data_IF_041900212520
#
_entry.id   IF_041900212520
#
_cell.length_a   1.000
_cell.length_b   1.000
_cell.length_c   1.000
_cell.angle_alpha   90.00
_cell.angle_beta   90.00
_cell.angle_gamma   90.00
#
_symmetry.space_group_name_H-M   'P 1'
#
loop_
_entity.id
_entity.type
_entity.pdbx_description
1 polymer ?
#
# COMPACT_ATOMS: atom_id res chain seq x y z
N UNK A 1 46.84 39.24 31.13
CA UNK A 1 47.37 40.40 31.28
C UNK A 1 47.45 41.39 32.37
N UNK A 2 45.81 41.49 32.68
CA UNK A 2 45.26 42.45 33.88
C UNK A 2 46.09 41.57 35.64
N UNK A 3 45.87 40.39 35.51
CA UNK A 3 46.73 39.84 36.69
C UNK A 3 47.88 39.83 36.81
N UNK A 4 48.58 40.10 35.55
CA UNK A 4 50.15 40.56 36.05
C UNK A 4 50.32 41.91 36.22
N UNK A 5 49.63 42.72 35.69
CA UNK A 5 49.62 44.19 36.12
C UNK A 5 49.09 44.22 37.46
N UNK A 6 47.85 43.82 38.24
CA UNK A 6 47.92 43.37 39.76
C UNK A 6 49.14 43.20 40.26
N UNK A 7 49.57 41.87 39.97
CA UNK A 7 50.74 41.41 40.53
C UNK A 7 51.84 42.48 40.87
N UNK A 8 52.06 43.48 39.60
CA UNK A 8 53.40 44.45 39.74
C UNK A 8 52.19 45.86 40.67
N UNK A 9 51.19 45.91 40.49
CA UNK A 9 50.70 46.83 41.40
C UNK A 9 50.81 46.52 43.29
N UNK A 10 50.81 45.25 43.30
CA UNK A 10 51.20 44.48 44.67
C UNK A 10 52.04 44.52 45.42
N UNK A 11 52.90 44.79 44.41
CA UNK A 11 54.58 44.22 44.92
C UNK A 11 55.69 45.81 43.96
N UNK A 12 54.70 47.14 43.88
CA UNK A 12 54.96 47.68 43.27
C UNK A 12 56.34 48.33 43.73
N UNK A 13 57.00 48.53 44.89
CA UNK A 13 58.67 48.34 45.19
C UNK A 13 59.62 47.58 44.44
N UNK A 14 59.32 46.25 44.77
CA UNK A 14 60.22 45.56 43.93
C UNK A 14 60.37 45.39 42.47
N UNK A 15 58.75 45.77 41.86
CA UNK A 15 59.45 46.03 40.45
C UNK A 15 59.81 46.60 40.27
N UNK A 16 59.67 48.62 40.79
CA UNK A 16 60.72 49.27 40.19
C UNK A 16 62.15 49.13 40.67
N UNK A 17 62.47 48.38 41.72
CA UNK A 17 63.44 48.69 42.31
C UNK A 17 64.11 47.40 40.98
N UNK A 18 63.69 46.35 40.25
CA UNK A 18 63.93 45.58 39.51
C UNK A 18 64.44 46.16 38.09
N UNK A 19 63.43 47.13 37.77
CA UNK A 19 63.88 47.59 36.42
C UNK A 19 65.03 48.90 36.26
N UNK A 20 64.51 49.34 37.62
CA UNK A 20 65.94 50.41 37.46
C UNK A 20 67.14 49.71 38.13
N UNK A 21 67.23 48.65 38.04
CA UNK A 21 68.66 47.86 38.66
C UNK A 21 68.84 47.18 37.08
N UNK A 22 68.14 47.30 35.93
CA UNK A 22 68.42 46.43 35.10
C UNK A 22 69.32 47.64 33.61
N UNK A 23 70.20 46.96 32.92
CA UNK A 23 70.90 47.42 32.17
C UNK A 23 70.02 48.07 31.06
N UNK A 24 69.05 47.29 30.41
CA UNK A 24 67.99 47.35 29.24
C UNK A 24 67.01 46.49 29.68
N UNK A 25 65.68 46.83 29.00
CA UNK A 25 64.58 46.50 29.14
C UNK A 25 64.14 44.98 29.06
N UNK A 26 65.01 44.23 27.78
CA UNK A 26 65.26 43.25 27.82
C UNK A 26 65.98 42.42 29.07
N UNK A 27 66.65 43.02 29.66
CA UNK A 27 67.17 42.67 30.98
C UNK A 27 65.25 42.70 32.14
N UNK A 28 65.44 43.96 31.80
CA UNK A 28 64.51 44.25 33.35
C UNK A 28 63.08 43.02 32.53
N UNK A 29 62.59 43.20 31.85
CA UNK A 29 61.56 41.90 31.08
C UNK A 29 62.13 40.65 31.50
N UNK A 30 63.52 40.05 31.36
CA UNK A 30 63.55 38.72 31.72
C UNK A 30 63.18 38.00 33.38
N UNK A 31 63.97 39.39 34.29
CA UNK A 31 63.73 39.60 35.55
C UNK A 31 62.34 39.22 35.94
N UNK A 32 61.35 40.09 35.40
CA UNK A 32 60.36 40.09 35.79
C UNK A 32 59.18 39.20 35.62
N UNK A 33 60.06 38.04 34.32
CA UNK A 33 59.11 36.74 34.08
C UNK A 33 59.58 35.75 34.65
N UNK A 34 61.09 35.86 35.41
CA UNK A 34 61.52 34.84 36.52
C UNK A 34 61.23 35.03 37.95
N UNK A 35 61.33 36.02 38.55
CA UNK A 35 60.69 36.63 39.94
C UNK A 35 59.62 36.64 40.30
N UNK A 36 58.75 37.39 39.64
CA UNK A 36 57.33 36.93 39.44
C UNK A 36 56.38 35.96 38.80
N UNK A 37 57.20 35.20 38.33
CA UNK A 37 56.31 33.73 37.58
C UNK A 37 55.68 34.69 36.20
N UNK A 38 55.46 35.71 35.94
CA UNK A 38 54.89 36.39 34.63
C UNK A 38 55.15 35.81 33.27
N UNK A 39 54.36 35.94 32.74
CA UNK A 39 54.37 35.68 30.72
C UNK A 39 54.85 36.99 30.49
N UNK A 40 55.74 36.45 29.48
CA UNK A 40 56.28 37.75 28.25
C UNK A 40 55.58 38.46 28.06
N UNK A 41 54.57 38.50 28.15
CA UNK A 41 53.85 39.52 27.40
C UNK A 41 52.60 40.16 28.85
N UNK A 42 52.64 39.55 29.65
CA UNK A 42 52.37 40.43 30.98
C UNK A 42 53.69 40.86 31.36
N UNK A 43 54.83 40.74 31.37
CA UNK A 43 55.91 41.38 32.13
C UNK A 43 56.09 42.61 30.61
N UNK A 44 56.08 42.56 29.37
CA UNK A 44 56.01 43.74 28.38
C UNK A 44 54.93 44.76 28.52
N UNK A 45 53.43 44.16 28.67
CA UNK A 45 52.61 45.27 29.43
C UNK A 45 52.82 46.06 30.89
N UNK A 46 53.90 45.49 31.94
CA UNK A 46 54.34 45.86 32.74
C UNK A 46 55.40 47.24 32.79
N UNK A 47 56.36 47.38 31.73
CA UNK A 47 57.48 48.06 31.03
C UNK A 47 56.92 48.88 30.38
N UNK A 48 55.28 48.74 29.85
CA UNK A 48 54.68 49.66 29.13
C UNK A 48 53.89 50.69 29.78
N UNK A 49 53.81 50.04 30.84
CA UNK A 49 52.91 51.50 32.01
C UNK A 49 53.12 52.50 32.51
N UNK A 50 52.43 53.27 32.16
CA UNK A 50 52.38 54.81 32.33
C UNK A 50 52.04 55.01 33.83
N UNK A 51 53.25 55.81 34.77
CA UNK A 51 53.33 56.73 35.92
C UNK A 51 51.85 56.69 36.54
N UNK A 52 51.05 57.06 35.59
CA UNK A 52 49.82 57.77 36.16
C UNK A 52 48.82 56.44 36.34
N UNK A 53 48.91 55.32 36.24
CA UNK A 53 47.93 54.20 36.31
C UNK A 53 48.25 53.80 37.63
N UNK A 54 49.60 54.40 38.96
CA UNK A 54 49.92 53.53 39.91
C UNK A 54 49.04 54.33 40.64
N UNK A 55 47.98 55.47 40.46
CA UNK A 55 47.23 56.49 41.38
C UNK A 55 45.87 55.43 41.61
N UNK A 56 45.43 55.57 43.04
CA UNK A 56 44.74 54.59 43.81
C UNK A 56 43.54 54.46 43.01
N UNK A 57 43.00 55.38 42.25
CA UNK A 57 41.92 55.47 41.30
C UNK A 57 42.26 54.23 40.45
N UNK A 58 43.23 54.73 39.47
CA UNK A 58 43.47 53.82 38.27
C UNK A 58 43.76 52.15 38.67
N UNK A 59 44.24 52.22 39.75
CA UNK A 59 44.63 50.59 40.79
C UNK A 59 43.48 50.20 40.67
N UNK A 60 42.53 50.73 40.97
CA UNK A 60 40.87 50.33 41.72
C UNK A 60 40.29 49.75 40.36
N UNK A 61 40.35 50.71 39.58
CA UNK A 61 39.67 50.39 38.01
C UNK A 61 40.17 49.16 37.21
N UNK A 62 41.42 48.71 37.47
CA UNK A 62 42.09 47.41 37.04
C UNK A 62 41.48 46.18 37.95
N UNK A 63 41.36 46.74 39.15
CA UNK A 63 40.77 45.85 40.06
C UNK A 63 39.29 45.28 39.68
N UNK A 64 38.77 46.09 39.50
CA UNK A 64 37.11 46.10 38.98
C UNK A 64 37.20 45.06 37.36
N UNK A 65 37.60 45.80 36.42
CA UNK A 65 38.03 45.46 35.23
C UNK A 65 38.31 43.87 35.48
N UNK A 66 39.24 43.88 36.35
CA UNK A 66 39.69 42.37 36.25
C UNK A 66 38.52 41.27 36.73
N UNK A 67 37.92 42.24 37.95
CA UNK A 67 36.91 40.90 38.49
C UNK A 67 35.48 41.08 37.84
N UNK A 68 35.13 41.84 37.06
CA UNK A 68 34.11 41.79 35.68
C UNK A 68 34.46 41.15 34.22
N UNK A 69 35.83 40.20 34.49
CA UNK A 69 36.23 39.69 33.38
C UNK A 69 36.22 38.31 34.08
N UNK A 70 36.74 38.04 35.10
CA UNK A 70 36.38 36.75 35.65
C UNK A 70 35.06 36.29 35.98
N UNK A 71 34.11 37.06 35.97
CA UNK A 71 32.79 36.89 36.70
C UNK A 71 32.52 36.27 35.11
N UNK A 72 32.58 37.39 34.10
CA UNK A 72 31.93 37.08 32.72
C UNK A 72 33.08 35.51 32.45
N UNK A 73 34.23 35.28 32.21
CA UNK A 73 34.70 33.93 32.04
C UNK A 73 33.98 33.25 33.01
N UNK A 74 33.34 33.21 34.19
CA UNK A 74 32.87 31.96 35.17
C UNK A 74 31.63 31.86 34.59
N UNK A 75 30.94 32.71 33.81
CA UNK A 75 29.90 32.69 32.69
C UNK A 75 29.67 31.97 31.62
N UNK A 76 30.70 32.57 30.90
CA UNK A 76 30.45 31.89 29.70
C UNK A 76 31.37 30.52 29.88
N UNK A 77 32.04 30.17 30.81
CA UNK A 77 32.63 28.73 31.08
C UNK A 77 31.74 27.57 31.56
N UNK A 78 30.72 28.43 32.21
CA UNK A 78 29.63 27.80 32.48
C UNK A 78 28.39 26.89 31.36
N UNK A 79 28.52 27.83 30.57
CA UNK A 79 27.56 27.83 29.31
C UNK A 79 27.95 26.58 28.39
N UNK A 80 29.10 27.46 28.30
CA UNK A 80 29.88 26.22 27.38
C UNK A 80 30.49 24.59 28.12
N UNK A 81 29.95 24.79 29.20
CA UNK A 81 30.51 23.49 30.11
C UNK A 81 29.09 22.31 30.28
N UNK A 82 27.70 23.25 29.91
CA UNK A 82 26.48 22.58 29.76
C UNK A 82 26.24 22.27 28.71
N UNK A 83 25.83 21.38 27.97
CA UNK A 83 25.06 21.76 26.57
C UNK A 83 23.37 21.56 26.61
N UNK A 84 22.40 21.48 28.10
CA UNK A 84 20.98 22.27 28.25
C UNK A 84 21.73 23.69 28.15
N UNK A 85 22.38 24.13 28.92
CA UNK A 85 22.34 25.66 28.85
C UNK A 85 22.81 26.33 27.55
N UNK A 86 23.65 25.64 26.77
CA UNK A 86 23.60 26.59 25.67
C UNK A 86 22.01 26.08 24.57
N UNK A 87 21.59 25.34 24.97
CA UNK A 87 20.13 24.76 24.38
C UNK A 87 18.99 25.78 24.70
N UNK A 88 19.56 26.28 26.12
CA UNK A 88 18.65 26.90 26.92
C UNK A 88 18.73 28.63 26.44
N UNK A 89 19.93 29.16 26.12
CA UNK A 89 20.44 30.68 25.59
C UNK A 89 19.97 30.42 24.02
N UNK A 90 20.03 29.70 23.42
CA UNK A 90 20.04 29.26 21.86
C UNK A 90 17.74 29.67 21.92
N UNK A 91 17.41 29.32 23.21
CA UNK A 91 16.03 29.05 22.80
C UNK A 91 15.21 30.44 23.08
N UNK A 92 16.20 30.70 24.49
CA UNK A 92 15.75 32.23 24.75
C UNK A 92 15.97 33.48 23.45
N UNK A 93 17.15 33.31 22.71
CA UNK A 93 17.71 34.21 21.27
C UNK A 93 15.96 34.18 20.52
N UNK A 94 15.89 32.18 20.35
CA UNK A 94 14.69 33.10 19.44
C UNK A 94 13.83 32.66 19.54
N UNK A 95 13.02 32.70 21.25
CA UNK A 95 12.14 33.36 21.39
C UNK A 95 11.75 35.17 21.31
N UNK A 96 13.06 35.55 21.65
CA UNK A 96 13.22 36.98 21.81
C UNK A 96 13.26 37.46 19.99
N UNK A 97 13.41 36.97 19.07
CA UNK A 97 13.17 36.81 17.25
C UNK A 97 11.91 36.88 17.53
N UNK A 98 10.89 35.47 17.54
CA UNK A 98 9.53 35.54 17.86
C UNK A 98 9.36 36.41 18.00
N UNK A 99 9.59 37.45 19.65
CA UNK A 99 8.48 38.33 20.20
C UNK A 99 8.67 39.94 19.35
N UNK A 100 9.93 39.40 18.51
CA UNK A 100 10.19 40.77 18.19
C UNK A 100 9.99 40.54 16.41
N UNK A 101 9.91 40.29 15.64
CA UNK A 101 9.35 39.61 14.73
C UNK A 101 8.66 39.01 14.08
N UNK A 102 7.55 38.16 14.79
CA UNK A 102 6.66 37.25 14.23
C UNK A 102 5.85 38.42 14.04
N UNK A 103 4.89 37.57 12.92
CA UNK A 103 3.76 37.85 12.38
C UNK A 103 2.89 36.96 12.29
N UNK A 104 1.51 37.34 12.19
CA UNK A 104 0.21 36.32 12.21
C UNK A 104 0.62 35.93 10.96
N UNK A 105 0.10 34.42 10.85
CA UNK A 105 0.17 33.83 9.43
C UNK A 105 -0.96 34.09 8.34
N UNK A 106 -0.60 35.10 7.30
CA UNK A 106 -1.62 35.52 6.11
C UNK A 106 -2.26 34.95 5.42
N UNK A 107 -1.97 33.87 5.01
CA UNK A 107 -2.70 32.39 4.36
C UNK A 107 -3.05 31.68 5.56
N UNK A 108 -4.18 31.12 4.77
CA UNK A 108 -5.31 30.03 5.80
C UNK A 108 -5.13 28.76 4.89
N UNK A 109 -4.80 27.63 6.11
CA UNK A 109 -4.43 25.90 5.49
C UNK A 109 -5.78 26.12 5.41
N UNK A 110 -6.75 26.04 3.90
CA UNK A 110 -7.64 25.50 3.39
C UNK A 110 -7.38 23.99 3.64
N UNK A 111 -8.57 23.22 3.92
CA UNK A 111 -8.17 21.55 3.60
C UNK A 111 -8.61 21.75 2.25
N UNK A 112 -7.49 20.79 1.11
CA UNK A 112 -7.77 20.68 -0.11
C UNK A 112 -8.14 19.06 -0.40
N UNK A 113 -10.00 19.47 -0.92
CA UNK A 113 -10.11 18.07 -1.19
C UNK A 113 -10.27 17.56 -2.23
N UNK A 114 -8.60 17.15 -2.87
CA UNK A 114 -8.15 16.56 -3.58
C UNK A 114 -8.05 16.97 -5.10
N UNK A 115 -7.20 16.71 -6.06
CA UNK A 115 -7.33 16.85 -7.51
C UNK A 115 -8.66 15.83 -8.04
N UNK A 116 -9.40 16.88 -8.59
CA UNK A 116 -11.04 16.32 -9.11
C UNK A 116 -10.48 14.87 -10.02
N UNK A 117 -11.01 13.47 -9.09
CA UNK A 117 -10.54 12.41 -9.69
C UNK A 117 -11.80 12.41 -10.89
N UNK A 118 -11.03 11.94 -12.44
CA UNK A 118 -12.03 11.45 -13.19
C UNK A 118 -12.93 10.61 -12.86
N UNK A 119 -13.36 9.77 -11.91
CA UNK A 119 -13.88 9.26 -11.75
C UNK A 119 -15.39 9.84 -10.65
N UNK A 120 -15.38 11.57 -10.27
CA UNK A 120 -16.11 12.22 -10.03
C UNK A 120 -17.05 12.93 -10.30
N UNK A 121 -16.78 12.62 -11.73
CA UNK A 121 -17.19 13.53 -13.36
C UNK A 121 -18.19 12.08 -13.63
N UNK A 122 -17.65 11.22 -13.77
CA UNK A 122 -18.65 9.91 -13.79
C UNK A 122 -19.46 10.00 -13.34
N UNK A 123 -20.92 9.71 -14.13
CA UNK A 123 -22.59 9.57 -13.56
C UNK A 123 -22.42 8.25 -12.64
N UNK A 124 -23.05 8.41 -11.23
CA UNK A 124 -23.40 6.81 -10.78
C UNK A 124 -24.67 5.91 -11.45
N UNK A 125 -24.92 5.57 -12.02
CA UNK A 125 -25.57 4.81 -12.97
C UNK A 125 -25.79 3.00 -13.05
N UNK A 126 -26.56 2.12 -13.37
CA UNK A 126 -26.52 0.94 -12.98
C UNK A 126 -26.32 0.46 -14.81
N UNK A 127 -25.31 -0.40 -15.10
CA UNK A 127 -24.83 -0.91 -16.00
C UNK A 127 -25.34 -2.53 -16.17
N UNK A 128 -25.66 -2.95 -17.56
CA UNK A 128 -25.38 -4.23 -17.60
C UNK A 128 -23.89 -4.19 -18.34
N UNK A 129 -23.25 -5.27 -17.97
CA UNK A 129 -22.06 -5.98 -18.54
C UNK A 129 -22.23 -7.11 -19.09
N UNK A 130 -21.47 -7.23 -20.10
CA UNK A 130 -21.47 -8.58 -20.82
C UNK A 130 -20.25 -8.50 -21.37
N UNK A 131 -19.68 -10.25 -21.44
CA UNK A 131 -18.04 -10.35 -21.93
C UNK A 131 -18.79 -11.80 -22.54
N UNK A 132 -18.35 -11.50 -23.97
CA UNK A 132 -18.88 -12.86 -24.75
C UNK A 132 -17.50 -13.96 -24.52
N UNK A 133 -17.68 -15.41 -24.98
CA UNK A 133 -16.99 -16.41 -24.97
C UNK A 133 -15.48 -16.01 -25.62
N UNK A 134 -15.45 -15.19 -27.00
CA UNK A 134 -14.26 -14.67 -27.64
C UNK A 134 -13.48 -13.70 -27.18
N UNK A 135 -13.80 -13.67 -25.97
CA UNK A 135 -13.05 -12.21 -25.16
C UNK A 135 -13.86 -10.61 -25.51
N UNK A 136 -14.93 -10.25 -26.17
CA UNK A 136 -15.57 -9.15 -26.28
C UNK A 136 -16.64 -8.40 -24.94
N UNK A 137 -16.02 -6.70 -24.84
CA UNK A 137 -16.93 -6.95 -23.02
C UNK A 137 -17.12 -5.66 -23.62
N UNK A 138 -18.66 -4.99 -23.20
CA UNK A 138 -19.19 -3.68 -23.05
C UNK A 138 -19.85 -3.84 -22.21
N UNK A 139 -20.01 -2.02 -21.82
CA UNK A 139 -20.61 -1.88 -21.21
C UNK A 139 -22.46 -1.18 -21.57
N UNK A 140 -23.55 -1.33 -21.34
CA UNK A 140 -24.53 -0.20 -21.61
C UNK A 140 -25.40 -0.18 -20.22
N UNK A 141 -26.11 1.02 -20.32
CA UNK A 141 -27.02 1.45 -19.42
C UNK A 141 -28.83 0.67 -19.02
N UNK A 142 -28.84 -0.10 -17.59
CA UNK A 142 -29.68 -0.92 -18.01
C UNK A 142 -31.43 -0.41 -18.34
N UNK A 143 -31.56 0.74 -18.32
CA UNK A 143 -32.93 1.36 -19.19
C UNK A 143 -32.74 0.90 -20.69
N UNK A 144 -31.64 1.00 -21.52
CA UNK A 144 -31.48 0.27 -22.64
C UNK A 144 -32.01 -1.13 -22.56
N UNK A 145 -31.91 -1.78 -21.53
CA UNK A 145 -32.98 -3.07 -22.31
C UNK A 145 -34.01 -3.70 -21.44
N UNK A 146 -34.71 -2.73 -21.12
CA UNK A 146 -36.19 -2.36 -20.75
C UNK A 146 -36.91 -2.30 -21.81
N UNK A 147 -37.55 -3.82 -21.77
CA UNK A 147 -38.20 -3.77 -23.12
C UNK A 147 -40.09 -2.89 -23.10
N UNK A 148 -40.16 -1.97 -24.41
CA UNK A 148 -41.54 -1.38 -24.92
C UNK A 148 -42.34 -2.72 -24.81
N UNK A 149 -43.61 -2.45 -23.79
CA UNK A 149 -44.81 -2.89 -23.22
C UNK A 149 -45.38 -2.78 -25.03
N UNK A 150 -45.00 -3.86 -26.29
CA UNK A 150 -45.81 -4.02 -27.23
C UNK A 150 -45.42 -5.02 -27.74
N UNK A 151 -46.28 -6.29 -27.83
CA UNK A 151 -46.08 -7.47 -28.72
C UNK A 151 -45.87 -7.13 -29.80
N UNK A 152 -44.63 -7.87 -30.16
CA UNK A 152 -44.21 -7.95 -31.09
C UNK A 152 -42.87 -8.85 -31.49
N UNK A 153 -42.58 -9.40 -32.89
CA UNK A 153 -41.63 -10.54 -32.92
C UNK A 153 -40.22 -10.21 -31.87
N UNK A 154 -39.82 -11.12 -31.27
CA UNK A 154 -38.34 -10.92 -30.90
C UNK A 154 -37.20 -10.16 -30.66
N UNK A 155 -37.25 -9.37 -29.50
CA UNK A 155 -36.23 -7.96 -29.12
C UNK A 155 -34.61 -9.04 -30.20
N UNK A 156 -34.27 -8.50 -31.12
CA UNK A 156 -33.06 -8.54 -31.85
C UNK A 156 -31.65 -8.27 -30.86
N UNK A 157 -31.35 -9.60 -30.69
CA UNK A 157 -30.22 -9.90 -29.77
C UNK A 157 -28.84 -8.88 -30.33
N UNK A 158 -27.21 -9.04 -29.34
CA UNK A 158 -26.63 -8.03 -30.04
C UNK A 158 -25.99 -9.34 -30.92
N UNK A 159 -25.36 -8.53 -31.93
CA UNK A 159 -24.52 -9.09 -33.21
C UNK A 159 -23.21 -9.79 -32.94
N UNK A 160 -23.19 -10.83 -32.71
CA UNK A 160 -22.23 -11.67 -32.47
C UNK A 160 -21.65 -12.12 -32.95
N UNK A 161 -19.94 -12.52 -32.82
CA UNK A 161 -19.80 -13.07 -33.88
C UNK A 161 -20.18 -14.77 -33.97
N UNK A 162 -19.75 -14.86 -35.36
CA UNK A 162 -20.19 -16.67 -35.89
C UNK A 162 -20.06 -17.56 -34.74
N UNK A 163 -20.77 -18.35 -34.14
CA UNK A 163 -19.91 -19.57 -32.79
C UNK A 163 -19.95 -18.88 -31.60
N UNK A 164 -19.85 -17.27 -31.50
CA UNK A 164 -19.92 -16.36 -29.94
C UNK A 164 -21.26 -16.49 -29.18
N UNK A 165 -21.51 -16.66 -28.44
CA UNK A 165 -22.42 -16.20 -27.12
C UNK A 165 -21.61 -15.22 -25.78
N UNK A 166 -22.77 -14.86 -25.47
CA UNK A 166 -22.51 -13.95 -24.02
C UNK A 166 -22.31 -15.26 -22.89
N UNK A 167 -21.06 -15.20 -22.04
CA UNK A 167 -20.81 -16.08 -21.13
C UNK A 167 -20.92 -15.33 -19.78
N UNK A 168 -20.40 -13.97 -19.77
CA UNK A 168 -20.96 -13.48 -18.71
C UNK A 168 -21.52 -12.15 -18.37
N UNK A 169 -22.87 -12.02 -17.85
CA UNK A 169 -23.38 -10.98 -18.02
C UNK A 169 -23.76 -10.48 -15.93
N UNK A 170 -23.41 -9.32 -16.14
CA UNK A 170 -23.41 -8.64 -14.96
C UNK A 170 -24.62 -7.35 -14.96
N UNK A 171 -25.11 -7.06 -13.56
CA UNK A 171 -25.34 -5.74 -13.18
C UNK A 171 -24.59 -4.73 -12.54
N UNK A 172 -23.86 -3.86 -12.75
CA UNK A 172 -23.10 -3.20 -11.50
C UNK A 172 -23.10 -1.87 -11.42
N UNK A 173 -22.64 -0.67 -10.32
CA UNK A 173 -22.82 0.31 -10.81
C UNK A 173 -21.51 0.66 -11.92
N UNK A 174 -21.72 1.54 -12.46
CA UNK A 174 -20.44 2.70 -13.37
C UNK A 174 -19.06 2.41 -12.21
N UNK A 175 -19.22 2.86 -10.81
CA UNK A 175 -18.17 3.16 -9.92
C UNK A 175 -17.71 1.63 -9.44
N UNK A 176 -18.56 0.87 -9.33
CA UNK A 176 -18.02 -0.71 -8.97
C UNK A 176 -16.75 -1.34 -9.95
N UNK A 177 -16.07 -1.89 -9.13
CA UNK A 177 -14.99 -2.73 -9.92
C UNK A 177 -15.76 -4.21 -10.38
N UNK A 178 -15.01 -4.52 -11.55
CA UNK A 178 -15.09 -5.89 -12.02
C UNK A 178 -13.44 -6.70 -11.84
N UNK A 179 -13.51 -7.99 -11.06
CA UNK A 179 -12.38 -8.75 -11.06
C UNK A 179 -12.53 -10.01 -11.99
N UNK A 180 -11.43 -9.79 -13.18
CA UNK A 180 -11.45 -10.73 -14.35
C UNK A 180 -10.56 -11.97 -13.72
N UNK A 181 -11.01 -12.91 -13.21
CA UNK A 181 -10.35 -14.44 -12.83
C UNK A 181 -9.92 -14.97 -14.17
N UNK A 182 -8.77 -15.51 -14.32
CA UNK A 182 -8.18 -16.48 -15.50
C UNK A 182 -7.83 -17.52 -15.28
N UNK A 183 -8.11 -18.22 -16.32
CA UNK A 183 -7.02 -19.65 -16.11
C UNK A 183 -6.00 -19.66 -15.67
N UNK A 184 -5.09 -18.63 -15.73
CA UNK A 184 -3.80 -18.67 -15.43
C UNK A 184 -3.43 -18.32 -14.32
N UNK A 185 -4.87 -18.26 -13.26
CA UNK A 185 -4.91 -18.19 -11.76
C UNK A 185 -4.66 -16.72 -11.37
N UNK A 186 -4.87 -15.93 -12.33
CA UNK A 186 -4.53 -14.31 -11.96
C UNK A 186 -5.59 -13.68 -12.12
N UNK A 187 -6.26 -12.35 -11.20
CA UNK A 187 -6.91 -11.33 -11.15
C UNK A 187 -5.96 -10.29 -11.82
N UNK A 188 -7.22 -9.45 -12.52
CA UNK A 188 -7.21 -8.40 -12.81
C UNK A 188 -8.28 -7.25 -12.80
N UNK A 189 -8.14 -6.17 -12.52
CA UNK A 189 -9.54 -5.56 -11.57
C UNK A 189 -9.84 -4.26 -12.84
N UNK A 190 -10.71 -3.81 -13.04
CA UNK A 190 -11.26 -2.65 -13.99
C UNK A 190 -12.33 -1.90 -13.22
N UNK A 191 -12.31 -0.36 -13.52
CA UNK A 191 -13.81 0.02 -12.85
C UNK A 191 -14.93 -0.44 -14.35
N UNK A 192 -16.11 0.07 -13.88
CA UNK A 192 -16.97 -0.87 -14.83
C UNK A 192 -17.18 0.75 -15.58
N UNK A 193 -16.85 2.16 -15.82
CA UNK A 193 -16.84 3.12 -16.46
C UNK A 193 -15.78 2.68 -17.21
N UNK A 194 -14.66 2.41 -17.39
CA UNK A 194 -13.48 2.09 -18.14
C UNK A 194 -13.90 1.42 -19.59
N UNK A 195 -14.81 0.36 -18.81
CA UNK A 195 -15.37 -0.47 -20.05
C UNK A 195 -15.88 0.57 -20.93
N UNK A 196 -15.87 0.29 -22.52
CA UNK A 196 -16.49 0.57 -23.59
C UNK A 196 -17.80 0.30 -23.74
N UNK A 197 -18.65 1.77 -23.62
CA UNK A 197 -20.05 1.98 -23.63
C UNK A 197 -20.29 1.49 -25.09
N UNK A 198 -21.27 0.76 -25.34
CA UNK A 198 -22.06 0.54 -26.34
C UNK A 198 -23.62 -0.01 -27.02
N UNK A 199 -23.66 0.55 -27.76
CA UNK A 199 -24.90 -0.21 -28.31
C UNK A 199 -25.82 -1.89 -27.98
N UNK A 200 -26.87 -2.05 -27.56
CA UNK A 200 -27.29 -3.04 -27.65
C UNK A 200 -26.55 -4.08 -28.69
N UNK A 201 -26.51 -3.51 -30.13
CA UNK A 201 -26.17 -4.63 -30.88
C UNK A 201 -25.46 -3.91 -31.29
N UNK A 202 -24.32 -3.91 -31.10
CA UNK A 202 -22.29 -3.39 -30.90
C UNK A 202 -22.08 -4.45 -30.23
N UNK A 203 -21.03 -5.15 -30.68
CA UNK A 203 -20.08 -6.07 -30.37
C UNK A 203 -19.25 -5.74 -29.32
N UNK A 204 -19.18 -4.56 -28.81
CA UNK A 204 -18.09 -4.41 -27.96
C UNK A 204 -17.09 -4.22 -28.13
N UNK A 205 -15.71 -4.31 -27.28
CA UNK A 205 -14.12 -4.93 -27.78
C UNK A 205 -13.07 -5.66 -27.06
N UNK A 206 -12.69 -6.10 -27.87
CA UNK A 206 -11.75 -7.32 -27.17
C UNK A 206 -11.01 -6.90 -25.75
N UNK A 207 -11.32 -7.91 -25.19
CA UNK A 207 -10.88 -7.37 -23.79
C UNK A 207 -8.79 -7.34 -23.57
N UNK A 208 -8.23 -8.38 -24.35
CA UNK A 208 -6.78 -8.02 -24.22
C UNK A 208 -6.59 -6.75 -24.96
N UNK A 209 -7.25 -5.46 -24.78
CA UNK A 209 -7.41 -4.52 -25.75
C UNK A 209 -7.04 -3.29 -23.93
N UNK A 210 -8.00 -3.88 -23.08
CA UNK A 210 -8.28 -3.68 -21.86
C UNK A 210 -7.42 -4.11 -20.86
N UNK A 211 -6.64 -5.56 -20.63
CA UNK A 211 -6.09 -5.85 -20.03
C UNK A 211 -5.01 -6.51 -20.30
N UNK A 212 -4.18 -6.62 -19.83
CA UNK A 212 -2.59 -7.42 -20.17
C UNK A 212 -2.67 -8.96 -19.94
N UNK A 213 -3.18 -9.28 -21.15
CA UNK A 213 -3.35 -10.99 -20.91
C UNK A 213 -2.22 -11.90 -21.67
N UNK A 214 -1.62 -12.71 -21.47
CA UNK A 214 -1.01 -13.37 -22.03
C UNK A 214 -1.62 -14.01 -22.81
N UNK A 215 -0.71 -14.54 -23.85
CA UNK A 215 -1.29 -15.93 -24.82
C UNK A 215 -1.73 -17.02 -24.19
N UNK A 216 -2.91 -17.37 -24.87
CA UNK A 216 -3.95 -18.36 -24.29
C UNK A 216 -4.24 -18.03 -22.83
N UNK A 217 -4.31 -17.22 -22.24
CA UNK A 217 -4.97 -16.35 -21.31
C UNK A 217 -6.42 -16.22 -21.36
N UNK A 218 -7.44 -16.98 -20.56
CA UNK A 218 -8.81 -16.32 -20.57
C UNK A 218 -9.43 -16.20 -19.37
N UNK A 219 -10.32 -15.36 -19.42
CA UNK A 219 -11.08 -15.13 -18.08
C UNK A 219 -12.10 -16.51 -17.98
N UNK A 220 -11.79 -16.90 -16.99
CA UNK A 220 -12.85 -18.09 -16.13
C UNK A 220 -14.26 -17.55 -15.39
N UNK A 221 -14.07 -16.04 -15.02
CA UNK A 221 -15.05 -15.89 -13.93
C UNK A 221 -14.89 -14.45 -14.17
N UNK A 222 -15.93 -13.71 -13.91
CA UNK A 222 -15.84 -12.02 -13.30
C UNK A 222 -16.79 -12.26 -12.08
N UNK A 223 -15.92 -10.87 -11.01
CA UNK A 223 -16.85 -11.12 -9.95
C UNK A 223 -17.25 -9.54 -9.96
N UNK A 224 -17.72 -8.83 -9.89
CA UNK A 224 -18.16 -7.56 -9.22
C UNK A 224 -18.23 -7.40 -7.92
N UNK A 225 -17.59 -5.95 -7.36
CA UNK A 225 -17.62 -5.61 -6.56
C UNK A 225 -17.45 -4.25 -6.14
N UNK A 226 -18.33 -3.29 -4.98
CA UNK A 226 -17.73 -2.00 -4.39
C UNK A 226 -16.68 -2.06 -3.28
N UNK A 227 -16.72 -2.56 -2.16
CA UNK A 227 -16.44 -2.73 -1.32
C UNK A 227 -15.61 -4.13 -0.87
N UNK A 228 -16.00 -4.81 -1.36
CA UNK A 228 -14.75 -6.47 -1.12
C UNK A 228 -15.76 -6.95 0.17
N UNK A 229 -17.02 -7.03 0.11
CA UNK A 229 -17.84 -7.63 1.22
C UNK A 229 -19.04 -8.52 0.90
N UNK A 230 -19.20 -7.89 -0.48
CA UNK A 230 -20.37 -8.80 -0.95
C UNK A 230 -20.23 -10.34 -0.56
N UNK A 231 -19.12 -11.00 -0.70
CA UNK A 231 -19.09 -12.56 -0.50
C UNK A 231 -17.70 -12.29 0.72
N UNK A 232 -17.80 -12.83 1.99
CA UNK A 232 -16.95 -13.29 2.64
C UNK A 232 -15.44 -14.26 2.40
N UNK A 233 -15.43 -15.23 1.24
CA UNK A 233 -14.55 -15.86 0.75
C UNK A 233 -15.37 -15.87 -0.73
N UNK A 234 -13.60 -16.18 -1.58
CA UNK A 234 -14.10 -16.67 -2.90
C UNK A 234 -13.20 -18.35 -2.72
N UNK A 235 -14.39 -18.88 -3.67
CA UNK A 235 -13.86 -20.97 -3.67
C UNK A 235 -13.39 -20.49 -4.92
N UNK A 236 -12.29 -21.37 -5.32
CA UNK A 236 -11.37 -21.72 -6.60
C UNK A 236 -11.64 -22.93 -6.63
N UNK A 237 -11.70 -23.40 -7.97
CA UNK A 237 -11.71 -25.14 -8.46
C UNK A 237 -10.65 -24.91 -9.93
N UNK A 238 -9.66 -25.99 -9.69
CA UNK A 238 -8.54 -25.70 -10.98
C UNK A 238 -8.86 -27.40 -11.82
N UNK A 239 -9.13 -27.87 -12.83
CA UNK A 239 -9.03 -28.58 -13.84
C UNK A 239 -8.85 -29.63 -13.48
N UNK A 240 -7.12 -30.21 -12.23
CA UNK A 240 -7.25 -30.96 -11.69
C UNK A 240 -7.62 -31.93 -10.25
N UNK A 241 -8.63 -30.42 -10.21
CA UNK A 241 -9.14 -30.70 -8.68
C UNK A 241 -8.61 -30.41 -8.00
N UNK A 242 -7.93 -29.25 -7.70
CA UNK A 242 -7.36 -28.29 -6.39
C UNK A 242 -8.81 -27.68 -6.36
N UNK A 243 -9.01 -27.37 -4.74
CA UNK A 243 -9.91 -26.27 -4.05
C UNK A 243 -9.34 -25.02 -3.88
N UNK A 244 -9.57 -24.17 -3.45
CA UNK A 244 -8.71 -22.94 -2.86
C UNK A 244 -9.53 -22.15 -2.16
N UNK A 245 -10.13 -21.72 -1.17
CA UNK A 245 -10.40 -20.61 -0.45
C UNK A 245 -9.63 -19.62 0.17
N UNK A 246 -10.25 -18.06 -0.19
CA UNK A 246 -9.38 -17.37 0.15
C UNK A 246 -10.49 -15.92 0.74
N UNK A 247 -10.11 -15.28 1.62
CA UNK A 247 -11.32 -13.88 1.97
C UNK A 247 -11.08 -13.18 1.03
N UNK A 248 -12.56 -12.51 0.34
CA UNK A 248 -12.55 -11.52 -0.71
C UNK A 248 -11.95 -10.29 -0.32
N UNK A 249 -11.99 -10.26 0.86
CA UNK A 249 -11.46 -8.95 1.27
C UNK A 249 -9.60 -8.96 0.84
N UNK A 250 -8.97 -9.91 0.58
CA UNK A 250 -7.70 -10.25 0.11
C UNK A 250 -7.12 -9.59 -1.03
N UNK A 251 -8.32 -9.31 -2.15
CA UNK A 251 -8.01 -8.85 -3.30
C UNK A 251 -8.48 -7.37 -3.77
N UNK A 252 -8.82 -6.61 -2.16
CA UNK A 252 -8.62 -5.42 -2.26
C UNK A 252 -7.33 -4.68 -1.72
N UNK A 253 -6.72 -4.65 -3.41
CA UNK A 253 -5.09 -4.59 -3.10
C UNK A 253 -4.88 -3.07 -4.11
N UNK A 254 -4.05 -2.29 -4.21
CA UNK A 254 -3.53 -1.41 -5.02
C UNK A 254 -3.70 -1.87 -6.59
N UNK A 255 -4.43 -0.60 -7.71
CA UNK A 255 -4.60 -1.04 -8.59
C UNK A 255 -3.19 -1.95 -9.33
N UNK A 256 -2.87 -3.01 -9.72
CA UNK A 256 -1.40 -3.02 -10.43
C UNK A 256 -2.20 -3.69 -12.36
N UNK A 257 -1.37 -2.95 -12.98
CA UNK A 257 -1.74 -3.31 -14.15
C UNK A 257 -1.60 -4.73 -15.06
N UNK A 258 -0.60 -5.40 -14.15
CA UNK A 258 -0.14 -6.64 -14.66
C UNK A 258 -1.16 -7.82 -13.53
N UNK A 259 -2.26 -7.14 -12.96
CA UNK A 259 -2.63 -8.59 -12.14
C UNK A 259 -2.13 -8.60 -10.82
N UNK A 260 -2.68 -9.49 -10.30
CA UNK A 260 -2.32 -10.05 -9.32
C UNK A 260 -2.70 -11.31 -9.25
N UNK A 261 -1.60 -12.47 -8.55
CA UNK A 261 -1.97 -13.38 -8.19
C UNK A 261 -3.41 -13.92 -7.50
N UNK A 262 -3.90 -14.73 -8.19
CA UNK A 262 -5.36 -15.03 -7.01
C UNK A 262 -5.25 -16.59 -6.53
N UNK A 263 -4.47 -17.51 -7.30
CA UNK A 263 -4.14 -18.79 -7.04
C UNK A 263 -2.98 -19.33 -7.92
N UNK A 264 -2.11 -19.94 -6.77
CA UNK A 264 -1.18 -20.61 -7.79
C UNK A 264 -1.71 -21.86 -8.50
N UNK A 265 -1.57 -21.97 -9.78
CA UNK A 265 -1.39 -22.79 -10.77
C UNK A 265 -0.35 -23.92 -10.99
N UNK A 266 -0.78 -24.80 -10.74
CA UNK A 266 0.35 -25.98 -11.07
C UNK A 266 0.63 -26.10 -12.41
N UNK A 267 1.85 -26.77 -12.56
CA UNK A 267 1.90 -27.34 -14.14
C UNK A 267 0.94 -28.42 -14.51
N UNK A 268 0.81 -27.65 -16.25
CA UNK A 268 -0.47 -28.82 -16.77
C UNK A 268 -1.81 -28.68 -15.90
N UNK A 269 -1.80 -27.61 -14.89
CA UNK A 269 -3.40 -27.25 -14.82
C UNK A 269 -3.90 -26.07 -14.73
N UNK A 270 -5.05 -26.00 -15.00
CA UNK A 270 -5.93 -24.46 -15.01
C UNK A 270 -7.25 -24.11 -14.22
N UNK A 271 -7.14 -22.54 -14.29
CA UNK A 271 -8.11 -21.93 -13.47
C UNK A 271 -9.91 -22.66 -14.24
N UNK A 272 -10.69 -23.00 -13.10
CA UNK A 272 -11.97 -23.40 -14.70
C UNK A 272 -12.58 -22.53 -13.82
N UNK A 273 -13.06 -22.59 -12.51
CA UNK A 273 -14.17 -21.47 -11.86
C UNK A 273 -13.91 -20.84 -10.46
N UNK A 274 -14.47 -19.73 -10.57
CA UNK A 274 -14.48 -19.32 -8.89
C UNK A 274 -15.98 -18.64 -8.46
N UNK A 275 -16.30 -19.14 -7.47
CA UNK A 275 -17.31 -18.56 -7.20
C UNK A 275 -17.75 -17.55 -5.64
N UNK A 276 -18.26 -16.90 -5.43
CA UNK A 276 -18.35 -16.04 -4.31
C UNK A 276 -19.34 -17.22 -3.38
N UNK A 277 -18.50 -17.40 -1.87
CA UNK A 277 -19.31 -18.07 -0.86
C UNK A 277 -19.64 -17.43 0.63
N UNK A 278 -20.05 -17.32 1.33
CA UNK A 278 -20.41 -17.30 2.99
C UNK A 278 -19.88 -17.52 4.14
N UNK A 279 -18.89 -18.60 3.74
CA UNK A 279 -18.38 -19.60 5.03
C UNK A 279 -19.13 -20.97 5.16
N UNK A 280 -20.55 -20.82 5.21
CA UNK A 280 -21.58 -21.91 5.41
C UNK A 280 -21.92 -22.75 3.94
N UNK A 281 -21.61 -22.21 2.68
CA UNK A 281 -21.80 -23.12 1.64
C UNK A 281 -21.33 -24.03 1.30
N UNK A 282 -22.12 -25.25 0.45
CA UNK A 282 -21.64 -26.35 0.18
C UNK A 282 -20.92 -26.13 -1.43
N UNK A 283 -19.93 -26.52 -1.30
CA UNK A 283 -19.03 -26.76 -2.87
C UNK A 283 -19.35 -27.82 -3.64
N UNK A 284 -19.74 -27.76 -4.71
CA UNK A 284 -20.15 -28.59 -5.95
C UNK A 284 -19.42 -28.57 -7.21
N UNK A 285 -18.70 -29.89 -7.56
CA UNK A 285 -17.78 -29.87 -8.58
C UNK A 285 -18.23 -31.19 -9.32
N UNK A 286 -18.75 -30.90 -10.68
CA UNK A 286 -18.78 -31.54 -11.86
C UNK A 286 -17.05 -32.03 -12.83
N UNK A 287 -17.04 -32.94 -12.50
CA UNK A 287 -16.17 -33.48 -14.02
C UNK A 287 -16.35 -34.64 -14.82
N UNK A 288 -15.58 -34.44 -16.17
CA UNK A 288 -15.49 -34.85 -17.84
C UNK A 288 -15.81 -36.30 -17.33
N UNK A 289 -15.69 -37.42 -16.39
CA UNK A 289 -16.20 -38.48 -16.08
C UNK A 289 -17.39 -38.44 -16.28
N UNK A 290 -18.06 -37.14 -15.68
CA UNK A 290 -19.40 -37.77 -15.55
C UNK A 290 -20.15 -37.80 -13.92
N UNK A 291 -18.91 -37.41 -12.89
CA UNK A 291 -19.65 -37.29 -11.65
C UNK A 291 -19.28 -36.06 -10.80
N UNK A 292 -20.04 -36.06 -9.56
CA UNK A 292 -20.14 -34.74 -9.21
C UNK A 292 -19.81 -35.29 -7.79
N UNK A 293 -18.67 -34.33 -7.06
CA UNK A 293 -18.30 -34.27 -5.59
C UNK A 293 -19.03 -32.46 -5.08
N UNK A 294 -19.60 -32.89 -3.76
CA UNK A 294 -20.45 -31.83 -2.76
C UNK A 294 -19.81 -32.28 -1.49
N UNK A 295 -19.19 -31.02 -0.97
CA UNK A 295 -18.38 -31.05 -0.04
C UNK A 295 -19.04 -29.58 0.90
N UNK A 296 -18.68 -29.58 1.93
CA UNK A 296 -19.02 -28.21 2.80
C UNK A 296 -17.45 -27.54 2.51
N UNK A 297 -17.70 -26.22 2.89
CA UNK A 297 -16.51 -26.03 2.49
C UNK A 297 -15.60 -25.09 3.50
N UNK A 298 -15.80 -25.08 4.71
CA UNK A 298 -15.02 -25.55 5.86
C UNK A 298 -14.36 -26.71 5.42
N UNK A 299 -14.81 -27.83 5.06
CA UNK A 299 -13.29 -28.64 4.89
C UNK A 299 -12.10 -28.04 3.66
N UNK A 300 -12.36 -27.36 3.69
CA UNK A 300 -11.05 -26.34 2.43
C UNK A 300 -11.20 -25.03 3.53
N UNK A 301 -10.35 -25.08 4.47
CA UNK A 301 -9.36 -23.34 4.87
C UNK A 301 -9.40 -22.70 4.04
N UNK A 302 -9.25 -21.21 4.78
CA UNK A 302 -9.08 -20.25 4.22
C UNK A 302 -7.80 -19.95 3.97
N UNK A 303 -6.71 -19.47 2.69
CA UNK A 303 -5.63 -19.57 2.70
C UNK A 303 -5.27 -18.43 2.55
N UNK A 304 -4.05 -17.95 2.01
CA UNK A 304 -3.71 -16.67 1.07
C UNK A 304 -3.32 -16.79 -0.22
N UNK A 305 -3.68 -15.81 -1.34
CA UNK A 305 -3.64 -15.71 -2.60
C UNK A 305 -2.85 -16.62 -3.42
N UNK A 306 -1.50 -16.66 -3.00
CA UNK A 306 -0.43 -16.99 -3.46
C UNK A 306 -0.26 -18.61 -3.24
N UNK A 307 -1.21 -19.42 -2.51
CA UNK A 307 -1.36 -20.60 -2.03
C UNK A 307 -1.81 -21.61 -3.86
N UNK A 308 -2.09 -23.11 -3.84
CA UNK A 308 -2.46 -23.91 -4.53
C UNK A 308 -3.48 -24.42 -4.03
N UNK A 309 -3.91 -24.40 -2.90
CA UNK A 309 -5.26 -25.33 -2.46
C UNK A 309 -4.41 -26.16 -1.93
N UNK A 310 -5.50 -26.99 -1.68
CA UNK A 310 -6.21 -28.59 -1.44
C UNK A 310 -6.67 -29.09 -2.23
N UNK A 311 -6.80 -30.56 -2.29
CA UNK A 311 -7.54 -31.33 -3.38
C UNK A 311 -8.94 -31.35 -2.97
N UNK A 312 -9.80 -30.87 -3.69
CA UNK A 312 -11.30 -30.87 -3.79
C UNK A 312 -11.81 -31.73 -4.25
N UNK A 313 -11.53 -32.38 -5.36
CA UNK A 313 -12.40 -33.93 -6.18
C UNK A 313 -11.09 -34.89 -6.63
N UNK A 314 -11.31 -36.00 -6.67
CA UNK A 314 -10.53 -36.85 -7.28
C UNK A 314 -10.46 -37.16 -8.70
N UNK A 315 -9.71 -36.67 -9.28
CA UNK A 315 -10.01 -37.12 -10.92
C UNK A 315 -8.54 -37.59 -11.33
N UNK A 316 -8.39 -38.61 -10.85
CA UNK A 316 -6.75 -39.34 -10.93
C UNK A 316 -6.51 -39.89 -12.31
N UNK A 317 -8.15 -39.96 -12.64
CA UNK A 317 -8.81 -41.03 -13.56
C UNK A 317 -8.05 -40.41 -14.98
N UNK A 318 -7.19 -41.13 -15.72
CA UNK A 318 -7.02 -40.70 -17.51
C UNK A 318 -8.21 -40.10 -18.14
N UNK A 319 -7.43 -38.80 -18.59
CA UNK A 319 -8.55 -37.67 -18.91
C UNK A 319 -9.89 -37.06 -18.19
N UNK A 320 -9.50 -37.61 -17.09
CA UNK A 320 -11.02 -36.58 -16.41
C UNK A 320 -10.16 -35.49 -15.71
N UNK A 321 -10.94 -34.84 -15.82
CA UNK A 321 -10.79 -33.27 -15.21
C UNK A 321 -12.04 -32.76 -14.73
N UNK A 322 -11.71 -31.71 -13.11
CA UNK A 322 -12.91 -30.90 -13.41
C UNK A 322 -13.26 -29.83 -14.16
N UNK A 323 -14.71 -29.67 -14.35
CA UNK A 323 -15.10 -29.00 -15.92
C UNK A 323 -16.06 -27.34 -14.66
N UNK A 324 -16.50 -27.70 -13.77
CA UNK A 324 -17.53 -26.54 -13.33
C UNK A 324 -17.51 -26.20 -11.68
N UNK A 325 -17.32 -25.16 -11.08
CA UNK A 325 -17.44 -25.64 -9.26
C UNK A 325 -18.58 -24.46 -9.55
N UNK A 326 -19.51 -24.51 -8.61
CA UNK A 326 -20.63 -23.99 -8.44
C UNK A 326 -21.18 -24.00 -6.73
N UNK A 327 -21.54 -23.44 -5.79
CA UNK A 327 -22.39 -22.70 -4.63
C UNK A 327 -23.17 -24.18 -4.93
N UNK A 328 -23.68 -25.15 -4.18
CA UNK A 328 -24.56 -26.08 -4.37
C UNK A 328 -26.12 -25.57 -3.59
N UNK A 329 -26.65 -24.79 -3.68
CA UNK A 329 -28.61 -25.08 -3.07
C UNK A 329 -29.49 -25.94 -3.07
N UNK A 330 -29.86 -26.10 -1.79
CA UNK A 330 -30.69 -27.32 -2.56
C UNK A 330 -32.18 -26.80 -2.80
N UNK A 331 -32.34 -25.56 -3.17
CA UNK A 331 -33.62 -24.94 -3.99
C UNK A 331 -33.43 -25.38 -5.48
N UNK A 332 -31.97 -25.56 -5.84
CA UNK A 332 -31.83 -25.35 -7.36
C UNK A 332 -31.64 -27.01 -7.72
N UNK A 333 -31.93 -26.93 -9.28
CA UNK A 333 -31.10 -28.11 -10.42
C UNK A 333 -30.09 -28.04 -11.43
N UNK A 334 -28.99 -29.09 -11.09
CA UNK A 334 -28.01 -29.13 -12.02
C UNK A 334 -28.33 -29.92 -12.95
N UNK A 335 -28.24 -28.62 -13.75
CA UNK A 335 -28.27 -29.45 -15.30
C UNK A 335 -26.82 -29.99 -16.00
N UNK A 336 -26.62 -30.92 -16.43
CA UNK A 336 -25.97 -31.26 -17.31
C UNK A 336 -26.13 -31.78 -18.37
N UNK A 337 -24.86 -31.32 -19.79
CA UNK A 337 -24.76 -31.60 -21.03
C UNK A 337 -23.62 -32.08 -21.50
N UNK A 338 -23.68 -33.54 -22.38
CA UNK A 338 -21.84 -34.00 -22.66
C UNK A 338 -22.53 -33.17 -23.54
N UNK A 339 -20.78 -33.80 -24.71
CA UNK A 339 -21.08 -33.54 -26.43
C UNK A 339 -21.82 -33.85 -27.52
N UNK A 340 -22.05 -35.08 -27.03
CA UNK A 340 -22.82 -35.46 -28.15
C UNK A 340 -24.58 -34.75 -27.77
N UNK A 341 -24.43 -33.78 -27.33
CA UNK A 341 -25.87 -33.04 -27.00
C UNK A 341 -27.06 -33.38 -25.63
N UNK A 342 -26.37 -34.74 -25.20
CA UNK A 342 -27.70 -35.29 -24.21
C UNK A 342 -27.17 -34.60 -23.13
N UNK A 343 -28.58 -34.57 -21.92
CA UNK A 343 -28.74 -33.54 -21.02
C UNK A 343 -29.80 -34.29 -20.12
N UNK A 344 -29.24 -33.95 -18.82
CA UNK A 344 -30.26 -34.22 -17.61
C UNK A 344 -30.48 -32.91 -16.45
N UNK A 345 -31.55 -33.05 -15.77
CA UNK A 345 -31.81 -31.88 -15.18
C UNK A 345 -31.94 -33.03 -13.56
N UNK A 346 -31.43 -33.23 -12.20
CA UNK A 346 -31.20 -33.29 -11.69
C UNK A 346 -31.38 -32.27 -9.85
N UNK A 347 -32.27 -32.29 -9.26
CA UNK A 347 -32.15 -31.36 -8.36
C UNK A 347 -31.24 -31.43 -7.11
N UNK A 348 -30.37 -30.08 -6.95
CA UNK A 348 -28.93 -30.53 -5.99
C UNK A 348 -29.04 -31.13 -4.94
N UNK A 349 -30.31 -31.47 -4.06
CA UNK A 349 -31.02 -32.18 -2.66
C UNK A 349 -30.17 -33.46 -3.04
N UNK A 350 -30.56 -33.74 -4.25
CA UNK A 350 -29.68 -35.41 -4.60
C UNK A 350 -28.65 -36.04 -4.24
N UNK A 351 -28.17 -34.69 -4.83
CA UNK A 351 -26.26 -34.81 -4.56
C UNK A 351 -25.88 -34.80 -2.97
N UNK A 352 -24.98 -36.24 -2.60
CA UNK A 352 -24.90 -36.58 -1.49
C UNK A 352 -24.23 -35.41 -0.93
N UNK A 353 -24.09 -34.62 0.07
CA UNK A 353 -22.72 -34.04 0.77
C UNK A 353 -22.02 -35.54 1.51
N UNK A 354 -20.46 -35.25 1.12
CA UNK A 354 -19.67 -35.95 1.22
C UNK A 354 -18.19 -35.40 1.85
N UNK A 355 -17.32 -36.43 2.32
CA UNK A 355 -15.89 -35.50 2.36
C UNK A 355 -15.26 -35.12 0.89
N UNK A 356 -14.47 -34.04 1.29
CA UNK A 356 -13.25 -33.10 0.48
C UNK A 356 -12.32 -34.50 -0.44
N UNK A 357 -12.47 -34.65 -1.72
CA UNK A 357 -11.10 -35.13 -2.54
C UNK A 357 -11.97 -36.42 -2.50
N UNK A 358 -12.81 -36.32 -2.77
CA UNK A 358 -13.92 -38.15 -3.13
C UNK A 358 -13.58 -38.16 -4.63
N UNK A 359 -14.04 -39.25 -4.76
CA UNK A 359 -14.42 -39.18 -6.95
C UNK A 359 -15.55 -38.48 -6.94
N UNK A 360 -16.71 -38.41 -5.78
CA UNK A 360 -17.78 -37.74 -6.20
C UNK A 360 -18.57 -38.86 -6.68
N UNK A 361 -19.96 -38.65 -6.77
CA UNK A 361 -21.10 -39.69 -7.13
C UNK A 361 -21.52 -39.92 -8.71
N UNK A 362 -21.88 -40.56 -9.22
CA UNK A 362 -22.22 -40.55 -10.64
C UNK A 362 -23.30 -39.65 -11.18
N UNK A 363 -23.13 -38.41 -11.58
CA UNK A 363 -23.80 -37.64 -11.81
C UNK A 363 -24.67 -38.38 -13.71
N UNK A 364 -23.61 -38.42 -14.52
CA UNK A 364 -23.66 -39.07 -16.02
C UNK A 364 -23.37 -40.21 -16.80
N UNK A 365 -24.20 -41.01 -16.92
CA UNK A 365 -23.83 -42.19 -17.39
C UNK A 365 -22.95 -41.89 -18.73
N UNK A 366 -22.14 -41.93 -18.89
CA UNK A 366 -21.19 -41.55 -20.39
C UNK A 366 -21.31 -43.22 -20.98
N UNK A 367 -21.47 -42.91 -22.34
CA UNK A 367 -21.48 -44.11 -22.93
C UNK A 367 -21.35 -43.37 -25.29
N UNK A 368 -20.54 -44.25 -25.50
CA UNK A 368 -20.38 -43.59 -27.07
C UNK A 368 -21.45 -42.75 -28.00
N UNK A 369 -22.60 -43.31 -27.13
CA UNK A 369 -23.94 -42.79 -27.88
C UNK A 369 -24.17 -40.88 -27.07
N UNK A 370 -23.87 -41.34 -25.86
CA UNK A 370 -23.67 -39.69 -25.10
C UNK A 370 -22.79 -39.19 -25.36
N UNK A 371 -21.38 -39.46 -25.48
CA UNK A 371 -20.24 -38.80 -25.25
C UNK A 371 -19.47 -38.97 -24.04
N UNK A 372 -17.99 -38.28 -24.23
CA UNK A 372 -17.10 -39.00 -23.26
C UNK A 372 -15.83 -38.05 -22.84
#
# INVERSE_FOLDING_TARGET
ILEGLLIALDNLDAVIALIRGSSDPDVARDGLISEFELSREQAQAILDMRLQRLTALESDKIREEHAELMELIGELRAILGDEERVYGLVKEELMELVETHGDERRTEFQHFSGDFDIEDTIAEQQMVISLTNTGYVKRLPVDSYRQQRRGGVGVTGMNLKEGDYIEHLHICSTHDFLLFFTNYGKVYRQKVYQLPEGSRQARGSALVNLLPLREGEKVMAVIPTREFKEHKYLAFATAQGQVKKTEFIDYNTPIKADGIIAIKIREGDELVGVQGTSGEDDLLLVSKAGTASRFHEDQARPMGRGTAGVRGMNVSQEGNRVLSLTVARDDSDLLVVTENGYGKRTAVSEYPVKNRGTKGVLTIKLTETKGG
#
